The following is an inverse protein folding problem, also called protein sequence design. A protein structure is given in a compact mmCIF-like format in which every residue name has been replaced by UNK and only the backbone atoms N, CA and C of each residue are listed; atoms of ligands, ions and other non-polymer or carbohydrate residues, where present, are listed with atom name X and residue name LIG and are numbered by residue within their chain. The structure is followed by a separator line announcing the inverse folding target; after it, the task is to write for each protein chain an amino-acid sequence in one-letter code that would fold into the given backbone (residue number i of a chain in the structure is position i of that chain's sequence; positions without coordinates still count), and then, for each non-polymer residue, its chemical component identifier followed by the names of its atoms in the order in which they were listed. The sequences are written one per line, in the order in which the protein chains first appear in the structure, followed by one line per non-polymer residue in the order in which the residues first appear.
data_IF_468929423162
#
_entry.id   IF_468929423162
#
_cell.length_a   1.000
_cell.length_b   1.000
_cell.length_c   1.000
_cell.angle_alpha   90.00
_cell.angle_beta   90.00
_cell.angle_gamma   90.00
#
_symmetry.space_group_name_H-M   'P 1'
#
loop_
_entity.id
_entity.type
_entity.pdbx_description
1 polymer ?
#
# COMPACT_ATOMS: atom_id res chain seq x y z
N UNK A 1 -76.22 -11.76 5.69
CA UNK A 1 -76.73 -10.59 6.99
C UNK A 1 -75.64 -10.71 8.21
N UNK A 2 -74.22 -9.67 8.32
CA UNK A 2 -73.51 -9.29 9.55
C UNK A 2 -73.02 -7.91 9.76
N UNK A 3 -73.27 -7.37 10.61
CA UNK A 3 -73.40 -5.58 10.55
C UNK A 3 -72.26 -5.02 11.15
N UNK A 4 -72.15 -4.26 10.01
CA UNK A 4 -71.76 -2.88 10.93
C UNK A 4 -70.36 -2.65 11.71
N UNK A 5 -68.94 -3.00 10.79
CA UNK A 5 -67.67 -1.86 11.75
C UNK A 5 -67.53 -0.94 10.87
N UNK A 6 -68.11 0.29 11.24
CA UNK A 6 -68.15 1.42 10.85
C UNK A 6 -67.38 2.90 12.22
N UNK A 7 -67.53 1.93 13.44
CA UNK A 7 -67.51 2.80 14.56
C UNK A 7 -65.92 2.77 15.34
N UNK A 8 -65.20 2.03 14.75
CA UNK A 8 -63.78 1.80 15.22
C UNK A 8 -62.95 2.76 14.31
N UNK A 9 -63.03 3.13 13.53
CA UNK A 9 -62.31 4.00 12.31
C UNK A 9 -62.10 5.38 12.46
N UNK A 10 -63.51 5.77 13.17
CA UNK A 10 -63.69 7.75 13.49
C UNK A 10 -63.31 7.72 14.86
N UNK A 11 -63.40 6.92 16.13
CA UNK A 11 -62.56 6.84 17.31
C UNK A 11 -60.99 7.04 16.72
N UNK A 12 -60.45 6.58 16.14
CA UNK A 12 -58.35 6.32 15.90
C UNK A 12 -58.22 7.66 15.32
N UNK A 13 -59.15 8.21 14.26
CA UNK A 13 -58.90 9.32 13.58
C UNK A 13 -59.29 11.01 14.98
N UNK A 14 -59.99 10.80 15.60
CA UNK A 14 -60.22 11.56 16.37
C UNK A 14 -59.01 11.58 17.51
N UNK A 15 -58.33 10.26 17.99
CA UNK A 15 -57.34 10.25 19.07
C UNK A 15 -55.95 10.72 18.33
N UNK A 16 -55.82 10.57 16.68
CA UNK A 16 -54.62 10.91 15.76
C UNK A 16 -54.51 12.93 16.13
N UNK A 17 -55.75 13.19 15.80
CA UNK A 17 -55.94 14.49 15.83
C UNK A 17 -55.68 15.58 17.11
N UNK A 18 -56.04 14.48 17.81
CA UNK A 18 -55.98 15.57 19.63
C UNK A 18 -54.67 15.13 20.11
N UNK A 19 -53.89 14.28 19.46
CA UNK A 19 -52.43 14.00 20.15
C UNK A 19 -51.67 14.87 19.30
N UNK A 20 -52.24 15.12 18.69
CA UNK A 20 -50.66 16.11 17.52
C UNK A 20 -51.38 17.48 18.01
N UNK A 21 -52.45 18.18 18.72
CA UNK A 21 -52.91 19.45 19.01
C UNK A 21 -52.13 19.27 20.71
N UNK A 22 -51.61 18.68 21.40
CA UNK A 22 -50.87 18.05 22.92
C UNK A 22 -49.82 18.46 22.84
N UNK A 23 -48.80 18.19 21.99
CA UNK A 23 -47.68 18.24 22.06
C UNK A 23 -46.61 19.81 21.63
N UNK A 24 -46.64 20.85 22.59
CA UNK A 24 -46.15 21.41 22.40
C UNK A 24 -44.49 21.78 23.30
N UNK A 25 -43.70 21.60 22.17
CA UNK A 25 -42.44 21.27 22.46
C UNK A 25 -41.36 20.65 22.00
N UNK A 26 -40.59 21.26 20.83
CA UNK A 26 -39.63 20.32 20.25
C UNK A 26 -38.37 19.43 21.21
N UNK A 27 -38.78 18.55 21.46
CA UNK A 27 -37.88 17.84 22.10
C UNK A 27 -36.95 17.13 20.71
N UNK A 28 -35.96 17.81 20.42
CA UNK A 28 -34.80 16.74 19.33
C UNK A 28 -34.53 15.79 19.91
N UNK A 29 -35.50 14.50 19.38
CA UNK A 29 -35.34 13.34 18.92
C UNK A 29 -34.31 13.15 17.80
N UNK A 30 -32.71 12.79 18.62
CA UNK A 30 -32.06 12.37 17.40
C UNK A 30 -32.16 11.45 16.62
N UNK A 31 -32.27 11.94 15.50
CA UNK A 31 -32.88 11.28 14.13
C UNK A 31 -32.54 10.03 14.31
N UNK A 32 -33.20 8.88 13.78
CA UNK A 32 -32.64 7.05 13.53
C UNK A 32 -31.48 7.14 12.89
N UNK A 33 -31.26 8.42 11.86
CA UNK A 33 -30.37 8.09 10.91
C UNK A 33 -28.77 8.88 11.49
N UNK A 34 -29.03 9.44 12.77
CA UNK A 34 -27.74 10.11 13.62
C UNK A 34 -27.23 8.78 14.59
N UNK A 35 -28.05 7.93 14.98
CA UNK A 35 -27.84 6.24 15.62
C UNK A 35 -27.18 5.22 15.25
N UNK A 36 -28.01 5.40 13.68
CA UNK A 36 -27.31 4.42 12.94
C UNK A 36 -25.82 5.17 11.61
N UNK A 37 -25.53 6.27 12.09
CA UNK A 37 -24.44 6.90 11.73
C UNK A 37 -23.33 6.75 12.94
N UNK A 38 -23.87 6.88 13.90
CA UNK A 38 -23.13 6.67 15.17
C UNK A 38 -22.27 5.20 15.15
N UNK A 39 -23.24 4.31 14.93
CA UNK A 39 -22.90 2.73 14.89
C UNK A 39 -21.81 2.56 13.77
N UNK A 40 -22.49 2.72 12.16
CA UNK A 40 -21.73 2.75 11.09
C UNK A 40 -20.16 3.69 11.79
N UNK A 41 -19.87 5.09 12.21
CA UNK A 41 -18.84 5.54 12.66
C UNK A 41 -17.66 4.26 13.55
N UNK A 42 -18.41 3.83 14.36
CA UNK A 42 -17.97 2.87 15.34
C UNK A 42 -17.56 1.72 15.15
N UNK A 43 -17.88 1.41 13.76
CA UNK A 43 -18.18 0.21 13.05
C UNK A 43 -16.74 0.38 12.36
N UNK A 44 -16.53 1.17 11.72
CA UNK A 44 -15.26 1.64 11.07
C UNK A 44 -14.61 1.96 11.55
N UNK A 45 -14.59 2.43 13.33
CA UNK A 45 -13.14 3.10 13.72
C UNK A 45 -11.99 1.72 14.38
N UNK A 46 -13.19 0.44 14.30
CA UNK A 46 -11.82 -0.60 15.25
C UNK A 46 -11.29 -1.61 14.67
N UNK A 47 -11.44 -1.82 12.72
CA UNK A 47 -10.87 -2.49 12.21
C UNK A 47 -10.73 -2.16 10.64
N UNK A 48 -10.01 -1.11 10.38
CA UNK A 48 -9.55 -0.21 9.20
C UNK A 48 -8.06 0.25 9.10
N UNK A 49 -7.59 0.29 10.25
CA UNK A 49 -5.98 0.67 10.43
C UNK A 49 -5.49 -1.15 9.45
N UNK A 50 -5.79 -1.96 9.21
CA UNK A 50 -5.15 -3.45 8.47
C UNK A 50 -5.10 -2.21 7.22
N UNK A 51 -6.49 -2.07 6.49
CA UNK A 51 -7.00 -1.79 5.04
C UNK A 51 -5.88 -0.71 4.96
N UNK A 52 -6.21 0.73 5.82
CA UNK A 52 -4.74 1.65 5.45
C UNK A 52 -3.34 1.08 5.75
N UNK A 53 -2.91 0.05 6.41
CA UNK A 53 -1.83 -0.57 5.85
C UNK A 53 -1.38 -1.16 4.90
N UNK A 54 -2.64 -2.02 4.15
CA UNK A 54 -2.38 -2.41 2.95
C UNK A 54 -2.10 -1.60 2.04
N UNK A 55 -2.72 -0.23 1.71
CA UNK A 55 -3.09 0.68 0.87
C UNK A 55 -1.88 1.42 0.85
N UNK A 56 -1.38 1.73 2.23
CA UNK A 56 0.09 2.28 2.60
C UNK A 56 1.20 1.28 1.62
N UNK A 57 1.18 -0.11 1.99
CA UNK A 57 2.40 -0.81 1.55
C UNK A 57 2.10 -0.95 0.52
N UNK A 58 0.96 -1.14 -0.63
CA UNK A 58 0.61 -0.49 -1.74
C UNK A 58 1.33 0.25 -2.42
N UNK A 59 0.80 1.48 -1.91
CA UNK A 59 1.55 3.00 -2.38
C UNK A 59 2.89 3.14 -2.30
N UNK A 60 3.47 2.14 -1.09
CA UNK A 60 5.03 2.41 -1.10
C UNK A 60 5.69 1.79 -2.52
N UNK A 61 5.19 0.46 -2.46
CA UNK A 61 5.28 -0.56 -3.62
C UNK A 61 5.49 0.03 -4.82
N UNK A 62 4.31 0.89 -5.03
CA UNK A 62 3.66 1.62 -6.47
C UNK A 62 5.13 2.85 -6.47
N UNK A 63 5.41 3.45 -5.41
CA UNK A 63 6.40 5.08 -5.51
C UNK A 63 7.82 3.71 -5.73
N UNK A 64 7.93 2.63 -5.02
CA UNK A 64 9.36 2.37 -5.18
C UNK A 64 9.96 1.76 -6.86
N UNK A 65 8.33 0.69 -7.19
CA UNK A 65 8.59 0.33 -8.67
C UNK A 65 8.61 1.48 -9.84
N UNK A 66 7.91 3.12 -9.63
CA UNK A 66 8.23 3.87 -10.20
C UNK A 66 9.66 4.75 -10.21
N UNK A 67 9.76 4.03 -8.74
CA UNK A 67 11.44 5.13 -8.58
C UNK A 67 12.40 4.22 -9.54
N UNK A 68 12.25 2.96 -9.46
CA UNK A 68 13.37 2.06 -10.16
C UNK A 68 12.94 1.82 -11.87
N UNK A 69 11.76 2.47 -12.37
CA UNK A 69 11.68 2.27 -13.60
C UNK A 69 12.16 3.63 -14.21
N UNK A 70 12.19 4.81 -13.46
CA UNK A 70 12.30 6.19 -13.93
C UNK A 70 14.15 6.56 -13.43
N UNK A 71 14.16 5.76 -12.97
CA UNK A 71 16.26 6.14 -12.62
C UNK A 71 17.20 5.72 -14.05
N UNK A 72 17.88 6.45 -14.00
CA UNK A 72 18.89 6.24 -15.16
C UNK A 72 19.59 5.28 -15.32
N UNK A 73 19.23 4.50 -14.22
CA UNK A 73 19.97 2.53 -13.97
C UNK A 73 19.20 1.75 -15.09
N UNK A 74 18.09 2.16 -15.88
CA UNK A 74 17.16 1.16 -16.72
C UNK A 74 17.69 1.30 -17.71
N UNK A 75 19.01 2.09 -18.28
CA UNK A 75 19.78 2.04 -19.11
C UNK A 75 21.29 0.38 -19.38
N UNK A 76 21.25 0.14 -18.24
CA UNK A 76 21.71 -0.73 -17.61
C UNK A 76 21.27 -2.47 -18.24
N UNK A 77 22.36 -3.26 -19.08
CA UNK A 77 21.67 -4.49 -19.48
C UNK A 77 21.70 -5.27 -17.76
N UNK A 78 20.13 -6.03 -17.65
CA UNK A 78 20.15 -7.26 -16.49
C UNK A 78 18.79 -7.36 -16.47
N UNK A 79 18.59 -8.68 -15.51
CA UNK A 79 17.39 -9.70 -15.25
C UNK A 79 16.17 -8.55 -15.08
N UNK A 80 15.32 -8.91 -15.80
CA UNK A 80 14.16 -8.11 -15.51
C UNK A 80 13.79 -8.03 -14.15
N UNK A 81 14.27 -8.75 -12.98
CA UNK A 81 13.46 -9.02 -11.86
C UNK A 81 14.49 -7.80 -10.98
N UNK A 82 15.65 -7.66 -11.30
CA UNK A 82 17.02 -6.71 -10.77
C UNK A 82 16.24 -5.39 -10.31
N UNK A 83 15.24 -4.11 -10.91
CA UNK A 83 14.83 -3.35 -10.58
C UNK A 83 14.23 -3.72 -9.46
N UNK A 84 13.52 -5.05 -8.87
CA UNK A 84 12.04 -4.55 -7.85
C UNK A 84 12.50 -5.28 -6.94
N UNK A 85 14.00 -6.33 -6.92
CA UNK A 85 13.68 -7.09 -5.56
C UNK A 85 15.92 -7.55 -5.75
N UNK A 86 15.93 -7.23 -4.37
CA UNK A 86 17.50 -8.37 -4.04
C UNK A 86 17.28 -9.38 -2.90
N UNK A 87 16.11 -9.97 -3.06
CA UNK A 87 15.76 -11.49 -2.47
C UNK A 87 16.98 -12.68 -3.16
N UNK A 88 16.83 -12.55 -4.10
CA UNK A 88 17.84 -13.44 -5.45
C UNK A 88 18.93 -13.71 -4.88
N UNK A 89 19.96 -11.82 -5.00
CA UNK A 89 21.10 -11.97 -4.41
C UNK A 89 21.20 -12.31 -3.17
N UNK A 90 20.46 -12.22 -2.31
CA UNK A 90 20.85 -12.55 -0.57
C UNK A 90 20.62 -13.81 -0.39
N UNK A 91 19.65 -14.87 -1.49
CA UNK A 91 19.98 -16.45 -1.07
C UNK A 91 20.70 -17.02 -2.12
N UNK A 92 21.39 -16.03 -2.51
CA UNK A 92 22.95 -16.44 -3.51
C UNK A 92 24.01 -16.21 -2.41
N UNK A 93 23.80 -15.22 -1.89
CA UNK A 93 25.13 -14.88 -0.23
C UNK A 93 25.11 -15.97 0.53
N UNK A 94 23.51 -16.34 0.88
CA UNK A 94 23.14 -17.43 1.81
C UNK A 94 23.88 -18.83 1.65
N UNK A 95 24.06 -19.00 0.38
CA UNK A 95 24.41 -20.26 -0.69
C UNK A 95 25.88 -20.34 -0.95
N UNK A 96 26.79 -18.96 -0.87
CA UNK A 96 27.67 -18.64 -1.20
C UNK A 96 28.06 -18.63 -2.88
N UNK A 97 26.81 -18.79 -3.92
CA UNK A 97 27.05 -18.96 -5.20
C UNK A 97 26.84 -17.84 -5.80
N UNK A 98 27.28 -16.50 -5.45
CA UNK A 98 27.24 -15.42 -5.90
C UNK A 98 28.57 -15.43 -6.92
N UNK A 99 29.49 -15.38 -6.79
CA UNK A 99 30.88 -15.34 -8.16
C UNK A 99 29.99 -15.71 -9.47
N UNK A 100 29.61 -17.45 -9.18
CA UNK A 100 29.24 -18.20 -10.31
C UNK A 100 28.19 -17.37 -11.06
N UNK A 101 27.51 -17.21 -10.25
CA UNK A 101 25.97 -16.30 -10.76
C UNK A 101 26.59 -14.69 -11.49
N UNK A 102 27.18 -14.24 -10.92
CA UNK A 102 28.42 -12.84 -10.91
C UNK A 102 29.07 -13.04 -12.64
N UNK A 103 29.49 -13.95 -12.80
CA UNK A 103 30.14 -14.48 -13.86
C UNK A 103 29.48 -14.81 -15.18
N UNK A 104 28.44 -15.29 -14.62
CA UNK A 104 27.07 -15.96 -15.97
C UNK A 104 26.59 -14.89 -16.44
N UNK A 105 26.33 -13.51 -15.39
CA UNK A 105 25.19 -12.70 -15.94
C UNK A 105 25.98 -11.58 -16.69
N UNK A 106 27.60 -11.30 -16.31
CA UNK A 106 28.82 -10.52 -16.63
C UNK A 106 28.62 -11.37 -18.61
N UNK A 107 28.69 -12.65 -18.70
CA UNK A 107 29.02 -13.06 -19.60
C UNK A 107 27.78 -13.06 -20.71
N UNK A 108 26.61 -12.85 -19.66
CA UNK A 108 25.07 -13.01 -20.60
C UNK A 108 24.66 -11.34 -21.07
N UNK A 109 25.11 -10.16 -20.20
CA UNK A 109 24.86 -9.13 -20.58
C UNK A 109 25.69 -8.18 -20.69
N UNK A 110 27.39 -8.42 -20.37
CA UNK A 110 27.83 -7.86 -20.58
C UNK A 110 28.81 -7.39 -19.12
N UNK A 111 29.92 -6.21 -19.56
CA UNK A 111 30.71 -5.98 -18.45
C UNK A 111 30.41 -5.32 -17.21
N UNK A 112 28.88 -4.59 -17.56
CA UNK A 112 27.96 -3.90 -17.00
C UNK A 112 26.57 -4.37 -16.43
N UNK A 113 26.44 -4.46 -15.78
CA UNK A 113 25.16 -5.45 -14.80
C UNK A 113 24.56 -4.98 -13.90
N UNK A 114 23.46 -4.18 -13.87
CA UNK A 114 22.29 -4.28 -12.60
C UNK A 114 21.84 -5.51 -12.40
N UNK A 115 22.18 -5.91 -10.98
CA UNK A 115 21.69 -7.06 -10.33
C UNK A 115 20.60 -7.07 -8.86
N UNK A 116 20.80 -5.35 -8.79
CA UNK A 116 19.33 -5.07 -7.57
C UNK A 116 18.66 -3.93 -8.09
N UNK A 117 17.95 -3.06 -7.05
CA UNK A 117 17.24 -2.04 -7.38
C UNK A 117 18.30 -0.88 -7.23
N UNK A 118 19.22 -0.99 -6.47
CA UNK A 118 20.73 -0.28 -5.72
C UNK A 118 21.47 -0.15 -6.28
N UNK A 119 22.30 -1.88 -6.47
CA UNK A 119 23.27 -2.46 -6.96
C UNK A 119 23.67 -2.71 -8.33
N UNK A 120 24.59 -2.05 -8.81
CA UNK A 120 24.83 -2.42 -10.43
C UNK A 120 27.04 -3.09 -10.00
N UNK A 121 27.00 -4.20 -10.88
CA UNK A 121 28.15 -5.05 -10.61
C UNK A 121 29.49 -4.55 -12.14
N UNK A 122 30.33 -4.33 -12.04
CA UNK A 122 31.24 -3.92 -13.38
C UNK A 122 32.59 -4.52 -12.92
N UNK A 123 32.81 -5.26 -14.27
CA UNK A 123 33.59 -6.10 -14.38
C UNK A 123 34.68 -5.29 -15.50
N UNK A 124 34.49 -4.51 -15.87
CA UNK A 124 35.49 -3.28 -16.75
C UNK A 124 36.33 -2.69 -16.14
N UNK A 125 37.65 -2.44 -16.68
CA UNK A 125 38.77 -2.18 -15.50
C UNK A 125 38.79 -0.31 -15.82
N UNK A 126 38.48 -0.01 -16.76
CA UNK A 126 38.51 1.44 -17.26
C UNK A 126 37.63 2.34 -16.41
N UNK A 127 35.64 1.68 -16.59
CA UNK A 127 35.37 1.99 -15.84
C UNK A 127 35.64 2.27 -14.25
N UNK A 128 36.07 0.83 -13.24
CA UNK A 128 36.69 0.53 -12.14
C UNK A 128 37.47 1.91 -11.67
N UNK A 129 38.42 2.13 -12.18
CA UNK A 129 39.40 2.87 -12.36
C UNK A 129 38.90 4.38 -12.34
N UNK A 130 38.58 4.66 -13.58
CA UNK A 130 37.27 5.89 -13.00
C UNK A 130 36.62 6.48 -12.26
N UNK A 131 35.87 5.12 -11.43
CA UNK A 131 34.66 5.32 -10.16
C UNK A 131 35.57 5.75 -9.48
N UNK A 132 36.54 5.07 -8.97
CA UNK A 132 37.67 4.87 -8.06
C UNK A 132 38.65 6.45 -8.02
N UNK A 133 38.50 6.73 -8.77
CA UNK A 133 39.39 8.49 -8.86
C UNK A 133 38.51 9.41 -8.95
N UNK A 134 37.47 9.49 -9.28
CA UNK A 134 36.44 10.65 -8.84
C UNK A 134 35.36 10.83 -7.80
N UNK A 135 35.14 9.62 -7.31
CA UNK A 135 34.53 9.52 -6.24
C UNK A 135 35.21 9.39 -4.87
N UNK A 136 34.97 9.70 -3.85
CA UNK A 136 35.43 9.07 -2.31
C UNK A 136 34.40 8.26 -1.81
N UNK A 137 34.80 6.61 -2.22
CA UNK A 137 34.14 5.77 -1.74
C UNK A 137 33.99 5.72 0.02
N UNK A 138 33.46 6.14 0.66
CA UNK A 138 33.58 5.34 2.04
C UNK A 138 33.35 3.84 2.27
N UNK A 139 34.63 3.71 2.13
CA UNK A 139 34.48 1.66 2.63
C UNK A 139 33.99 1.20 3.82
N UNK A 140 33.98 2.11 4.96
CA UNK A 140 33.21 1.73 6.27
C UNK A 140 32.03 1.71 6.21
N UNK A 141 31.45 3.00 5.46
CA UNK A 141 29.64 3.03 5.31
C UNK A 141 29.34 2.02 4.93
N UNK A 142 29.74 1.51 4.02
CA UNK A 142 29.26 -0.06 3.01
C UNK A 142 29.12 -0.90 3.89
N UNK A 143 30.48 -1.28 4.45
CA UNK A 143 30.33 -2.28 5.74
C UNK A 143 29.22 -2.28 6.61
N UNK A 144 29.11 -1.49 7.58
CA UNK A 144 27.57 -1.32 8.08
C UNK A 144 26.28 -1.71 7.70
N UNK A 145 26.19 -1.54 6.05
CA UNK A 145 25.35 -1.91 5.43
C UNK A 145 24.79 -3.42 5.07
N UNK A 146 25.48 -4.30 5.53
CA UNK A 146 25.73 -5.99 4.61
C UNK A 146 25.62 -6.29 6.07
#
# INVERSE_FOLDING_TARGET
MYPRTSRVLTLFDDIYHHALACAPGKASIPTLNSIVGLLVFLSVGRSNWLLILLCAAVVQWMLSSRKAWNSTLTQLPGPWYAPFTNLHLQYLFSRGAVPDYVQAAHARYGPVVRLGPRQVWISDKAALKQILSTVDLPKVAMYAEI
#
